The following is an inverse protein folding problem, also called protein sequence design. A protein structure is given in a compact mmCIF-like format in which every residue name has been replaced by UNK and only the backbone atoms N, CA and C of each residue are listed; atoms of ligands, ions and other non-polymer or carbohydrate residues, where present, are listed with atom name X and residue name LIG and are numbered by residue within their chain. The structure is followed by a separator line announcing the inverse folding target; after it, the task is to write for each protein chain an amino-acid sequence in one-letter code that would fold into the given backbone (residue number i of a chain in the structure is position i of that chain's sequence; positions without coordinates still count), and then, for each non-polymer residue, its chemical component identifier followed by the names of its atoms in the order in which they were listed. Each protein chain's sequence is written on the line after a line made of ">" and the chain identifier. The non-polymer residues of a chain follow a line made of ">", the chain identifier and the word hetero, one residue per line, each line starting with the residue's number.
data_IF_861137989347
#
_entry.id   IF_861137989347
#
_cell.length_a   1.000
_cell.length_b   1.000
_cell.length_c   1.000
_cell.angle_alpha   90.00
_cell.angle_beta   90.00
_cell.angle_gamma   90.00
#
_symmetry.space_group_name_H-M   'P 1'
#
loop_
_entity.id
_entity.type
_entity.pdbx_description
1 polymer ?
#
# COMPACT_ATOMS: atom_id res chain seq x y z
N UNK A 1 -16.66 -26.14 -7.74
CA UNK A 1 -16.13 -26.81 -7.05
C UNK A 1 -14.43 -26.00 -6.53
N UNK A 2 -14.39 -26.27 -5.66
CA UNK A 2 -12.73 -26.04 -5.20
C UNK A 2 -11.58 -26.67 -6.01
N UNK A 3 -11.07 -26.28 -6.37
CA UNK A 3 -9.44 -27.16 -7.33
C UNK A 3 -7.99 -26.52 -6.15
N UNK A 4 -7.47 -27.62 -6.41
CA UNK A 4 -6.37 -27.17 -5.74
C UNK A 4 -5.38 -27.15 -7.00
N UNK A 5 -3.77 -26.34 -7.46
CA UNK A 5 -3.04 -26.26 -8.61
C UNK A 5 -1.94 -26.35 -7.67
N UNK A 6 -1.08 -27.07 -8.21
CA UNK A 6 0.62 -27.25 -7.31
C UNK A 6 1.20 -27.63 -9.23
N UNK A 7 2.60 -26.90 -8.94
CA UNK A 7 3.50 -26.89 -10.06
C UNK A 7 4.75 -27.44 -9.48
N UNK A 8 4.70 -28.38 -10.46
CA UNK A 8 6.27 -29.37 -10.83
C UNK A 8 7.36 -28.60 -10.80
N UNK A 9 8.24 -29.40 -10.66
CA UNK A 9 10.09 -28.90 -10.88
C UNK A 9 10.28 -28.82 -12.46
N UNK A 10 9.55 -29.78 -13.49
CA UNK A 10 9.51 -29.65 -14.42
C UNK A 10 8.50 -28.89 -15.35
N UNK A 11 7.61 -27.97 -14.77
CA UNK A 11 6.78 -26.79 -15.34
C UNK A 11 5.30 -27.46 -15.70
N UNK A 12 5.10 -28.53 -15.11
CA UNK A 12 3.89 -29.47 -15.37
C UNK A 12 3.00 -28.83 -13.54
N UNK A 13 2.22 -28.98 -13.57
CA UNK A 13 0.70 -29.02 -12.88
C UNK A 13 0.08 -30.10 -12.44
N UNK A 14 -0.14 -30.40 -11.15
CA UNK A 14 -1.14 -31.11 -10.65
C UNK A 14 -2.12 -30.79 -10.20
N UNK A 15 -3.51 -30.97 -10.24
CA UNK A 15 -4.74 -30.55 -10.19
C UNK A 15 -5.00 -31.81 -9.27
N UNK A 16 -6.10 -31.18 -8.38
CA UNK A 16 -7.08 -32.07 -7.27
C UNK A 16 -8.20 -31.24 -7.29
N UNK A 17 -9.40 -31.90 -7.50
CA UNK A 17 -10.99 -31.55 -6.92
C UNK A 17 -10.89 -31.56 -5.29
N UNK A 18 -11.17 -30.43 -4.55
CA UNK A 18 -11.26 -30.16 -3.32
C UNK A 18 -12.64 -30.46 -2.54
N UNK A 19 -12.65 -31.34 -1.40
CA UNK A 19 -13.79 -30.85 -0.05
C UNK A 19 -14.05 -29.35 0.87
N UNK A 20 -15.14 -29.29 1.09
CA UNK A 20 -15.01 -28.29 1.57
C UNK A 20 -14.24 -27.90 3.15
N UNK A 21 -13.57 -29.39 3.47
CA UNK A 21 -12.82 -29.45 4.95
C UNK A 21 -10.94 -29.26 4.04
N UNK A 22 -10.88 -28.78 2.31
CA UNK A 22 -9.46 -29.04 1.69
C UNK A 22 -8.95 -30.08 1.08
N UNK A 23 -9.53 -31.10 1.50
CA UNK A 23 -9.18 -32.71 1.66
C UNK A 23 -9.36 -32.74 -0.29
N UNK A 24 -8.46 -33.91 -0.84
CA UNK A 24 -8.88 -34.34 -1.67
C UNK A 24 -9.74 -34.99 -2.35
N UNK A 25 -10.91 -34.58 -2.73
CA UNK A 25 -12.05 -35.13 -3.10
C UNK A 25 -12.71 -36.16 -4.55
N UNK A 26 -10.99 -36.22 -5.19
CA UNK A 26 -11.31 -36.92 -6.70
C UNK A 26 -9.74 -37.00 -7.55
N UNK A 27 -9.63 -37.85 -7.89
CA UNK A 27 -8.50 -38.08 -8.35
C UNK A 27 -7.05 -37.09 -8.73
N UNK A 28 -5.80 -37.40 -9.02
CA UNK A 28 -5.05 -36.47 -9.21
C UNK A 28 -5.17 -36.39 -10.29
N UNK A 29 -5.12 -35.31 -11.41
CA UNK A 29 -4.84 -35.14 -12.97
C UNK A 29 -3.35 -34.10 -13.09
N UNK A 30 -2.51 -34.69 -14.02
CA UNK A 30 -1.65 -33.84 -14.35
C UNK A 30 -1.40 -33.29 -15.41
N UNK A 31 -0.90 -32.00 -15.59
CA UNK A 31 -0.84 -31.42 -17.08
C UNK A 31 0.36 -30.74 -17.31
N UNK A 32 1.41 -31.33 -18.22
CA UNK A 32 2.98 -31.23 -18.62
C UNK A 32 3.05 -29.90 -19.07
N UNK A 33 4.30 -29.55 -18.85
CA UNK A 33 5.08 -28.21 -19.31
C UNK A 33 4.30 -27.85 -21.24
N UNK A 34 4.60 -28.83 -21.73
CA UNK A 34 4.19 -29.09 -22.94
C UNK A 34 2.96 -29.04 -23.68
N UNK A 35 1.79 -29.60 -22.63
CA UNK A 35 0.52 -28.74 -22.60
C UNK A 35 0.15 -27.85 -22.44
N UNK A 36 1.04 -27.18 -22.00
CA UNK A 36 0.68 -25.58 -21.71
C UNK A 36 0.76 -25.16 -20.57
N UNK A 37 0.62 -26.23 -19.16
CA UNK A 37 0.71 -25.98 -17.82
C UNK A 37 -0.27 -25.66 -17.23
N UNK A 38 0.33 -24.59 -16.63
CA UNK A 38 -0.81 -23.60 -15.62
C UNK A 38 -2.04 -23.48 -16.26
N UNK A 39 -1.83 -22.65 -17.65
CA UNK A 39 -2.48 -22.10 -18.37
C UNK A 39 -3.54 -23.15 -18.41
N UNK A 40 -3.15 -23.87 -19.19
CA UNK A 40 -3.81 -25.33 -19.74
C UNK A 40 -4.72 -26.07 -18.84
N UNK A 41 -4.04 -25.94 -17.43
CA UNK A 41 -4.69 -26.24 -16.17
C UNK A 41 -6.01 -25.71 -15.83
N UNK A 42 -5.85 -24.37 -16.19
CA UNK A 42 -6.73 -23.55 -15.75
C UNK A 42 -8.09 -23.24 -16.40
N UNK A 43 -7.62 -23.12 -18.05
CA UNK A 43 -8.31 -23.44 -19.09
C UNK A 43 -9.40 -24.80 -19.59
N UNK A 44 -9.05 -25.82 -19.06
CA UNK A 44 -9.40 -27.07 -19.19
C UNK A 44 -10.87 -27.35 -17.92
N UNK A 45 -10.81 -26.61 -17.12
CA UNK A 45 -11.62 -26.78 -16.25
C UNK A 45 -12.29 -25.53 -15.80
N UNK A 46 -13.43 -25.03 -16.38
CA UNK A 46 -14.18 -23.78 -16.42
C UNK A 46 -15.21 -23.92 -15.36
N UNK A 47 -15.63 -24.87 -14.70
CA UNK A 47 -16.34 -25.55 -13.46
C UNK A 47 -15.88 -25.73 -11.90
N UNK A 48 -14.36 -24.49 -12.10
CA UNK A 48 -13.43 -24.77 -10.86
C UNK A 48 -14.00 -23.44 -10.32
N UNK A 49 -14.69 -23.28 -8.84
CA UNK A 49 -15.54 -21.87 -8.42
C UNK A 49 -14.39 -21.28 -7.64
N UNK A 50 -13.33 -21.74 -7.60
CA UNK A 50 -11.97 -21.32 -6.76
C UNK A 50 -11.07 -22.20 -7.05
N UNK A 51 -9.66 -21.73 -7.26
CA UNK A 51 -8.34 -21.63 -7.34
C UNK A 51 -7.52 -21.77 -6.14
N UNK A 52 -6.63 -22.99 -5.67
CA UNK A 52 -5.93 -22.80 -4.99
C UNK A 52 -4.56 -23.31 -5.05
N UNK A 53 -3.61 -22.17 -5.04
CA UNK A 53 -2.46 -22.54 -5.15
C UNK A 53 -1.24 -21.66 -4.15
N UNK A 54 -0.27 -22.01 -4.69
CA UNK A 54 0.57 -21.65 -3.68
C UNK A 54 0.64 -20.11 -3.35
N UNK A 55 0.83 -19.35 -4.94
CA UNK A 55 1.28 -18.02 -4.72
C UNK A 55 0.80 -17.32 -6.11
N UNK A 56 -0.37 -16.22 -5.62
CA UNK A 56 -1.22 -15.71 -6.92
C UNK A 56 0.01 -14.80 -7.83
N UNK A 57 0.80 -14.09 -6.80
CA UNK A 57 1.97 -13.34 -7.66
C UNK A 57 2.83 -13.71 -8.59
N UNK A 58 2.97 -15.52 -8.34
CA UNK A 58 3.73 -16.46 -9.43
C UNK A 58 2.89 -16.62 -10.29
N UNK A 59 2.00 -17.00 -10.42
CA UNK A 59 1.39 -18.07 -10.88
C UNK A 59 0.05 -17.10 -11.77
N UNK A 60 -0.69 -16.17 -11.40
CA UNK A 60 -1.72 -15.18 -11.94
C UNK A 60 -1.34 -14.82 -13.25
N UNK A 61 0.23 -13.67 -13.09
CA UNK A 61 0.41 -12.96 -14.24
C UNK A 61 1.04 -13.88 -15.51
N UNK A 62 1.71 -14.89 -15.11
CA UNK A 62 1.70 -16.44 -16.15
C UNK A 62 0.36 -16.25 -16.99
N UNK A 63 -0.76 -16.75 -16.40
CA UNK A 63 -2.53 -17.23 -16.56
C UNK A 63 -2.70 -15.84 -17.69
N UNK A 64 -2.59 -14.31 -17.23
CA UNK A 64 -3.07 -13.34 -17.77
C UNK A 64 -2.02 -12.98 -19.33
N UNK A 65 -0.80 -13.23 -19.05
CA UNK A 65 -0.33 -13.10 -20.43
C UNK A 65 -0.58 -14.26 -21.02
N UNK A 66 -1.42 -15.30 -20.91
CA UNK A 66 -1.84 -16.83 -21.33
C UNK A 66 -3.38 -16.26 -21.97
N UNK A 67 -4.04 -15.01 -21.37
CA UNK A 67 -4.82 -14.79 -22.06
C UNK A 67 -6.16 -15.57 -21.29
N UNK A 68 -5.84 -15.91 -19.78
CA UNK A 68 -6.73 -16.74 -18.87
C UNK A 68 -6.71 -15.77 -17.51
N UNK A 69 -8.47 -15.53 -17.29
CA UNK A 69 -8.18 -15.07 -16.02
C UNK A 69 -9.17 -15.89 -15.39
N UNK A 70 -8.78 -15.63 -13.77
CA UNK A 70 -9.48 -16.37 -12.92
C UNK A 70 -10.43 -15.30 -12.01
N UNK A 71 -11.83 -15.60 -11.63
CA UNK A 71 -12.51 -14.73 -10.85
C UNK A 71 -11.77 -14.93 -9.28
N UNK A 72 -11.93 -15.96 -8.70
CA UNK A 72 -11.69 -16.59 -7.06
C UNK A 72 -10.15 -17.35 -7.52
N UNK A 73 -9.38 -16.91 -6.03
CA UNK A 73 -8.64 -18.00 -5.82
C UNK A 73 -8.24 -17.83 -4.28
N UNK A 74 -7.76 -18.63 -3.74
CA UNK A 74 -6.86 -18.77 -1.95
C UNK A 74 -5.32 -18.79 -2.38
N UNK A 75 -4.64 -17.79 -1.99
CA UNK A 75 -3.11 -17.69 -1.99
C UNK A 75 -3.04 -18.43 -0.51
N UNK A 76 -1.93 -19.69 -0.51
CA UNK A 76 -1.77 -20.05 0.48
C UNK A 76 -1.27 -19.14 1.40
N UNK A 77 0.14 -18.31 0.58
CA UNK A 77 1.31 -17.30 1.16
C UNK A 77 0.60 -16.53 1.84
N UNK A 78 -0.48 -15.62 0.97
CA UNK A 78 -0.94 -14.67 1.83
C UNK A 78 -2.05 -14.95 3.15
N UNK A 79 -2.47 -16.25 2.70
CA UNK A 79 -3.42 -16.51 3.99
C UNK A 79 -2.26 -16.81 4.98
N UNK A 80 -1.18 -17.66 4.90
CA UNK A 80 -0.37 -17.96 6.09
C UNK A 80 -0.04 -16.49 6.78
N UNK A 81 0.59 -15.38 5.95
CA UNK A 81 0.61 -14.13 6.09
C UNK A 81 -0.23 -13.20 7.18
N UNK A 82 -1.74 -13.64 7.21
CA UNK A 82 -2.52 -13.33 8.20
C UNK A 82 -2.93 -14.02 9.43
N UNK A 83 -2.70 -15.44 9.19
CA UNK A 83 -3.20 -16.67 9.88
C UNK A 83 -2.09 -16.38 11.23
N UNK A 84 -0.41 -15.73 11.02
CA UNK A 84 0.74 -15.91 12.05
C UNK A 84 0.74 -14.84 12.57
N UNK A 85 0.18 -13.39 11.49
CA UNK A 85 -0.52 -12.38 12.20
C UNK A 85 -1.38 -12.86 13.42
N UNK A 86 -2.37 -13.05 13.08
CA UNK A 86 -3.55 -13.52 14.01
C UNK A 86 -2.91 -14.77 15.38
N UNK A 87 -2.38 -15.31 15.20
CA UNK A 87 -1.52 -15.57 16.53
C UNK A 87 0.21 -14.91 16.79
N UNK A 88 0.06 -13.68 16.70
CA UNK A 88 1.27 -12.67 17.40
C UNK A 88 2.38 -13.60 16.33
N UNK A 89 2.82 -14.04 15.58
CA UNK A 89 3.78 -14.34 14.96
C UNK A 89 3.55 -13.57 13.57
N UNK A 90 3.47 -12.16 13.54
CA UNK A 90 3.70 -11.22 12.57
C UNK A 90 5.48 -11.57 11.75
N UNK A 91 5.72 -11.42 10.50
CA UNK A 91 6.84 -11.26 9.88
C UNK A 91 7.62 -12.55 9.90
N UNK A 92 6.73 -13.52 10.32
CA UNK A 92 7.21 -15.39 10.30
C UNK A 92 6.99 -15.96 9.10
N UNK A 93 8.24 -16.84 8.65
CA UNK A 93 8.41 -17.19 7.30
C UNK A 93 7.00 -17.61 7.16
N UNK A 94 6.70 -17.26 5.93
CA UNK A 94 5.17 -17.68 5.42
C UNK A 94 4.88 -18.64 3.99
N UNK A 95 6.43 -18.88 3.33
CA UNK A 95 6.08 -19.52 2.14
C UNK A 95 5.53 -21.23 2.49
N UNK A 96 5.32 -22.05 1.63
CA UNK A 96 4.46 -23.35 1.30
C UNK A 96 5.69 -23.89 2.34
N UNK A 97 6.84 -23.36 2.14
CA UNK A 97 7.84 -25.02 2.73
C UNK A 97 7.95 -24.62 4.01
N UNK A 98 7.71 -22.76 4.60
CA UNK A 98 7.80 -23.03 5.69
C UNK A 98 6.86 -23.17 6.67
N UNK A 99 5.57 -22.71 5.98
CA UNK A 99 4.17 -23.30 6.26
C UNK A 99 3.99 -24.94 7.17
N UNK A 100 4.68 -25.63 5.84
CA UNK A 100 4.23 -27.11 6.21
C UNK A 100 5.56 -27.50 7.34
N UNK A 101 6.88 -26.85 7.30
CA UNK A 101 7.89 -27.44 8.82
C UNK A 101 7.80 -27.26 9.68
N UNK A 102 6.71 -25.42 9.59
CA UNK A 102 6.26 -25.53 10.69
C UNK A 102 4.82 -26.76 11.23
N UNK A 103 4.06 -26.87 10.51
CA UNK A 103 3.22 -27.83 10.84
C UNK A 103 3.84 -29.00 11.26
N UNK A 104 5.03 -29.90 10.60
CA UNK A 104 5.71 -30.99 11.19
C UNK A 104 6.82 -30.93 12.33
N UNK A 105 7.05 -29.86 12.61
CA UNK A 105 7.63 -29.41 13.83
C UNK A 105 9.21 -29.60 13.39
N UNK A 106 9.55 -29.10 12.21
CA UNK A 106 11.05 -29.73 11.64
C UNK A 106 11.06 -27.75 11.36
N UNK A 107 12.73 -27.42 11.47
CA UNK A 107 13.59 -25.87 11.22
C UNK A 107 12.54 -25.60 10.26
N UNK A 108 12.13 -24.20 10.73
CA UNK A 108 11.38 -23.50 9.42
C UNK A 108 12.45 -22.58 8.30
N UNK A 109 12.06 -22.76 7.17
CA UNK A 109 13.18 -22.11 6.15
C UNK A 109 12.69 -20.55 6.42
N UNK A 110 13.77 -20.11 6.12
CA UNK A 110 13.97 -18.02 5.85
C UNK A 110 13.06 -18.17 4.51
N UNK A 111 11.59 -16.98 4.44
CA UNK A 111 11.41 -16.66 2.92
C UNK A 111 12.54 -15.86 2.54
N UNK A 112 12.51 -15.95 0.68
CA UNK A 112 13.14 -15.26 -0.17
C UNK A 112 12.69 -13.46 0.41
N UNK A 113 13.96 -12.56 0.62
CA UNK A 113 13.89 -10.82 0.58
C UNK A 113 13.11 -10.59 -0.67
N UNK A 114 11.56 -9.57 -0.12
CA UNK A 114 11.02 -8.67 -1.15
C UNK A 114 11.99 -8.50 -2.17
N UNK A 115 10.79 -8.82 -3.59
CA UNK A 115 11.65 -8.23 -5.13
C UNK A 115 11.89 -6.89 -4.87
N UNK A 116 13.09 -5.97 -5.28
CA UNK A 116 13.29 -4.72 -5.43
C UNK A 116 12.71 -4.32 -6.45
N UNK A 117 12.31 -3.18 -6.92
CA UNK A 117 11.12 -2.67 -7.75
C UNK A 117 12.48 -2.19 -9.07
N UNK A 118 12.14 -2.62 -10.26
CA UNK A 118 11.76 -1.48 -11.33
C UNK A 118 13.85 -1.75 -11.61
N UNK A 119 14.26 -3.29 -10.72
CA UNK A 119 15.94 -3.63 -10.98
C UNK A 119 15.53 -4.55 -12.84
N UNK A 120 16.62 -4.35 -13.18
CA UNK A 120 16.64 -5.54 -14.27
C UNK A 120 16.51 -7.05 -13.53
N UNK A 121 15.81 -7.80 -14.03
CA UNK A 121 16.02 -9.47 -13.57
C UNK A 121 17.15 -9.42 -13.11
N UNK A 122 17.60 -10.13 -11.63
CA UNK A 122 18.99 -10.51 -11.55
C UNK A 122 18.88 -11.93 -12.10
N UNK A 123 20.09 -12.23 -12.69
CA UNK A 123 20.38 -13.52 -13.35
C UNK A 123 20.06 -14.66 -12.43
N UNK A 124 20.12 -14.35 -10.76
CA UNK A 124 20.26 -15.36 -9.99
C UNK A 124 19.04 -14.42 -8.97
N UNK A 125 17.50 -14.11 -9.65
CA UNK A 125 16.58 -14.27 -8.29
C UNK A 125 16.34 -15.35 -7.72
N UNK A 126 16.70 -15.43 -6.52
CA UNK A 126 16.47 -16.69 -5.56
C UNK A 126 14.80 -17.00 -6.06
N UNK A 127 14.73 -18.11 -6.06
CA UNK A 127 13.31 -19.00 -6.70
C UNK A 127 12.65 -19.09 -4.70
N UNK A 128 11.42 -19.26 -5.30
CA UNK A 128 11.09 -19.68 -3.84
C UNK A 128 11.67 -20.83 -2.96
N UNK A 129 11.91 -20.88 -1.78
CA UNK A 129 12.49 -21.94 -0.51
C UNK A 129 12.07 -23.37 -1.03
N UNK A 130 12.91 -24.14 -1.26
CA UNK A 130 12.46 -25.55 -2.08
C UNK A 130 11.88 -26.41 -0.87
N UNK A 131 11.00 -26.97 -1.48
CA UNK A 131 10.68 -27.95 -0.63
C UNK A 131 11.61 -29.24 -0.21
N UNK A 132 11.20 -29.80 0.87
CA UNK A 132 12.44 -31.16 1.45
C UNK A 132 12.30 -32.26 0.12
N UNK A 133 13.61 -32.77 -0.06
CA UNK A 133 13.56 -33.88 -1.37
C UNK A 133 12.86 -34.62 -1.70
N UNK A 134 12.03 -34.92 -2.49
CA UNK A 134 10.89 -35.92 -2.31
C UNK A 134 9.67 -36.16 -1.54
N UNK A 135 9.18 -34.30 -1.64
CA UNK A 135 8.29 -34.04 -1.07
C UNK A 135 7.63 -33.77 -2.60
N UNK A 136 6.32 -34.34 -2.74
CA UNK A 136 4.84 -33.65 -3.81
C UNK A 136 4.14 -32.13 -3.39
N UNK A 137 4.83 -31.67 -4.11
CA UNK A 137 4.32 -30.09 -4.19
C UNK A 137 2.45 -30.07 -4.19
N UNK A 138 1.92 -30.94 -4.88
CA UNK A 138 0.27 -31.09 -4.54
C UNK A 138 0.01 -31.43 -2.93
N UNK A 139 0.65 -32.47 -2.42
CA UNK A 139 1.06 -33.00 -0.73
C UNK A 139 0.93 -31.71 0.28
N UNK A 140 2.21 -31.11 -0.43
CA UNK A 140 2.57 -30.33 0.53
C UNK A 140 1.18 -28.96 0.73
N UNK A 141 0.56 -28.89 -0.35
CA UNK A 141 0.04 -27.75 -1.18
C UNK A 141 -1.47 -28.42 -0.04
N UNK A 142 -1.89 -29.30 -0.33
CA UNK A 142 -3.03 -29.88 0.63
C UNK A 142 -2.86 -29.49 1.88
N UNK A 143 -1.87 -30.16 2.34
CA UNK A 143 -2.08 -29.84 3.86
C UNK A 143 -1.56 -29.00 4.46
N UNK A 144 -0.91 -27.94 4.01
CA UNK A 144 -0.69 -26.35 4.47
C UNK A 144 -2.40 -26.09 4.02
N UNK A 145 -2.88 -25.96 3.27
CA UNK A 145 -4.41 -25.57 3.15
C UNK A 145 -5.53 -26.32 4.00
N UNK A 146 -5.53 -27.63 4.38
CA UNK A 146 -6.42 -27.70 5.24
C UNK A 146 -6.02 -27.66 6.28
N UNK A 147 -4.57 -27.77 6.92
CA UNK A 147 -4.20 -26.08 8.30
C UNK A 147 -4.72 -25.23 8.60
N UNK A 148 -4.59 -24.39 7.40
CA UNK A 148 -5.17 -22.55 7.16
C UNK A 148 -6.77 -23.10 7.34
N UNK A 149 -7.26 -24.02 7.14
CA UNK A 149 -8.72 -24.22 7.41
C UNK A 149 -9.10 -24.16 8.66
N UNK A 150 -8.44 -24.85 9.28
CA UNK A 150 -8.57 -25.41 10.64
C UNK A 150 -8.20 -24.33 11.47
N UNK A 151 -7.57 -23.13 11.44
CA UNK A 151 -6.89 -22.60 12.00
C UNK A 151 -7.65 -21.11 11.71
N UNK A 152 -8.20 -20.72 10.51
CA UNK A 152 -9.51 -20.04 10.18
C UNK A 152 -10.89 -20.42 11.55
N UNK A 153 -10.83 -21.57 11.57
CA UNK A 153 -12.40 -21.94 12.19
C UNK A 153 -11.99 -21.95 13.72
N UNK A 154 -10.94 -21.55 14.10
CA UNK A 154 -10.45 -21.21 15.70
C UNK A 154 -10.11 -20.38 15.88
N UNK A 155 -9.97 -19.14 14.95
CA UNK A 155 -10.07 -17.89 15.19
C UNK A 155 -10.89 -17.25 15.95
N UNK A 156 -10.96 -16.39 16.43
CA UNK A 156 -12.11 -15.53 17.29
C UNK A 156 -13.19 -15.62 16.79
N UNK A 157 -13.20 -14.99 15.65
CA UNK A 157 -14.22 -14.57 14.48
C UNK A 157 -14.05 -15.51 13.31
N UNK A 158 -14.25 -16.36 13.02
CA UNK A 158 -13.73 -17.56 11.60
C UNK A 158 -14.50 -17.27 10.45
N UNK A 159 -16.02 -16.39 10.25
CA UNK A 159 -16.32 -15.80 8.92
C UNK A 159 -15.85 -14.69 8.85
N UNK A 160 -15.27 -13.69 9.76
CA UNK A 160 -14.39 -12.56 9.72
C UNK A 160 -13.04 -13.11 9.17
N UNK A 161 -12.37 -14.33 9.75
CA UNK A 161 -11.27 -14.44 9.13
C UNK A 161 -11.33 -15.26 7.72
N UNK A 162 -12.63 -15.79 7.31
CA UNK A 162 -12.82 -16.75 6.25
C UNK A 162 -12.76 -15.46 5.07
N UNK A 163 -13.81 -14.25 5.98
CA UNK A 163 -13.62 -12.93 4.96
C UNK A 163 -12.22 -12.34 4.28
N UNK A 164 -11.49 -12.06 5.48
CA UNK A 164 -10.41 -11.33 4.83
C UNK A 164 -9.16 -12.45 4.54
N UNK A 165 -9.30 -13.72 4.44
CA UNK A 165 -8.38 -14.28 3.74
C UNK A 165 -8.90 -14.50 2.16
N UNK A 166 -10.21 -14.36 2.25
CA UNK A 166 -11.12 -14.09 0.49
C UNK A 166 -10.14 -12.54 0.10
N UNK A 167 -10.67 -12.10 0.84
CA UNK A 167 -10.27 -10.54 0.37
C UNK A 167 -8.83 -10.19 -0.07
N UNK A 168 -7.91 -10.60 0.28
CA UNK A 168 -6.40 -10.90 0.76
C UNK A 168 -6.40 -11.37 -0.93
N UNK A 169 -6.59 -12.85 -1.18
CA UNK A 169 -6.45 -13.52 -2.22
C UNK A 169 -7.21 -12.97 -3.47
N UNK A 170 -8.86 -12.23 -3.56
CA UNK A 170 -8.60 -11.27 -4.49
C UNK A 170 -8.08 -9.90 -4.72
N UNK A 171 -7.58 -9.78 -3.67
CA UNK A 171 -6.90 -8.17 -3.71
C UNK A 171 -5.34 -8.63 -4.65
N UNK A 172 -4.75 -9.67 -4.61
CA UNK A 172 -3.50 -10.17 -5.33
C UNK A 172 -3.70 -10.57 -6.61
N UNK A 173 -5.56 -11.15 -7.09
CA UNK A 173 -5.58 -11.20 -8.23
C UNK A 173 -5.52 -9.87 -8.82
N UNK A 174 -6.62 -9.10 -8.51
CA UNK A 174 -6.91 -7.45 -8.64
C UNK A 174 -5.27 -6.52 -8.73
N UNK A 175 -4.68 -6.83 -8.17
CA UNK A 175 -3.06 -5.86 -8.25
C UNK A 175 -2.38 -6.69 -9.36
N UNK A 176 -3.03 -7.74 -9.68
CA UNK A 176 -2.13 -8.41 -10.99
C UNK A 176 -3.02 -7.39 -12.51
N UNK A 177 -4.23 -7.53 -12.25
CA UNK A 177 -4.94 -7.38 -13.30
C UNK A 177 -4.45 -6.05 -14.07
N UNK A 178 -4.45 -4.97 -12.51
CA UNK A 178 -4.54 -3.48 -12.55
C UNK A 178 -2.90 -3.30 -13.39
N UNK A 179 -1.97 -3.79 -12.91
CA UNK A 179 -0.36 -3.85 -13.35
C UNK A 179 -0.49 -4.63 -14.96
N UNK A 180 -1.31 -5.70 -15.25
CA UNK A 180 -1.02 -5.51 -16.88
C UNK A 180 -1.90 -4.60 -17.67
N UNK A 181 -3.46 -4.23 -17.16
CA UNK A 181 -4.04 -3.60 -17.54
C UNK A 181 -3.20 -1.72 -17.77
N UNK A 182 -2.45 -1.80 -16.62
CA UNK A 182 -2.05 -0.43 -16.30
C UNK A 182 -2.70 0.90 -17.00
N UNK A 183 -2.55 2.01 -16.47
CA UNK A 183 -3.39 3.40 -16.26
C UNK A 183 -2.42 3.85 -17.29
N UNK A 184 -3.39 4.42 -18.51
CA UNK A 184 -3.39 5.52 -19.72
C UNK A 184 -2.58 6.29 -19.58
N UNK A 185 -1.18 6.78 -20.36
CA UNK A 185 -0.30 7.32 -19.52
C UNK A 185 0.58 8.11 -20.94
N UNK A 186 0.54 9.13 -21.73
CA UNK A 186 1.07 10.20 -22.68
C UNK A 186 2.35 10.46 -21.99
N UNK A 187 3.50 9.82 -22.50
CA UNK A 187 5.25 9.70 -22.27
C UNK A 187 5.51 11.27 -23.07
N UNK A 188 5.16 11.44 -24.16
CA UNK A 188 5.04 12.69 -24.28
C UNK A 188 4.97 13.92 -23.65
N UNK A 189 3.83 14.12 -23.25
CA UNK A 189 3.19 14.94 -22.57
C UNK A 189 4.06 15.61 -21.10
N UNK A 190 4.66 13.74 -20.50
CA UNK A 190 5.20 14.07 -19.24
C UNK A 190 6.42 14.49 -20.05
N UNK A 191 7.50 14.59 -20.83
CA UNK A 191 8.93 14.74 -20.96
C UNK A 191 8.73 16.50 -21.36
N UNK A 192 7.40 16.71 -21.97
CA UNK A 192 6.99 18.17 -22.40
C UNK A 192 6.99 18.98 -21.13
N UNK A 193 6.17 18.59 -20.16
CA UNK A 193 6.10 18.57 -18.64
C UNK A 193 7.63 18.51 -18.21
N UNK A 194 8.39 18.19 -18.14
CA UNK A 194 9.65 17.90 -17.46
C UNK A 194 10.33 18.91 -18.01
N UNK A 195 10.91 18.87 -19.69
CA UNK A 195 11.80 19.98 -20.33
C UNK A 195 10.48 21.38 -19.98
N UNK A 196 9.60 21.96 -19.60
CA UNK A 196 8.47 23.21 -19.35
C UNK A 196 9.62 23.28 -18.09
N UNK A 197 9.39 23.01 -17.28
CA UNK A 197 9.87 22.61 -15.44
C UNK A 197 11.17 22.85 -14.82
N UNK A 198 12.56 22.03 -15.76
CA UNK A 198 13.25 21.54 -15.61
C UNK A 198 14.09 22.08 -16.40
N UNK A 199 13.66 22.60 -17.51
CA UNK A 199 14.86 23.14 -18.47
C UNK A 199 15.11 21.53 -19.35
N UNK A 200 16.52 22.42 -19.97
CA UNK A 200 17.51 21.48 -20.82
C UNK A 200 18.43 20.72 -20.24
N UNK A 201 18.16 19.39 -20.44
CA UNK A 201 18.99 18.29 -19.68
C UNK A 201 20.26 17.81 -19.93
N UNK A 202 21.22 18.70 -19.09
CA UNK A 202 22.83 17.98 -19.97
C UNK A 202 22.85 16.56 -19.71
N UNK A 203 24.11 16.35 -21.05
CA UNK A 203 24.69 14.74 -20.47
C UNK A 203 25.38 14.48 -19.26
N UNK A 204 25.06 13.18 -19.21
CA UNK A 204 26.06 12.76 -18.09
C UNK A 204 25.03 12.96 -16.65
N UNK A 205 23.83 13.00 -16.51
CA UNK A 205 23.22 12.91 -15.26
C UNK A 205 23.31 14.10 -14.13
N UNK A 206 23.90 15.34 -15.03
CA UNK A 206 23.91 16.62 -14.45
C UNK A 206 22.57 17.02 -14.11
N UNK A 207 22.61 18.31 -13.35
CA UNK A 207 21.51 18.35 -12.72
C UNK A 207 20.66 19.37 -13.93
N UNK A 208 19.27 19.67 -13.99
CA UNK A 208 18.77 20.13 -15.16
C UNK A 208 18.74 21.62 -14.98
N UNK A 209 18.80 22.42 -15.76
CA UNK A 209 19.18 23.96 -16.17
C UNK A 209 18.26 24.57 -15.16
N UNK A 210 17.47 24.65 -15.11
CA UNK A 210 16.66 25.29 -13.90
C UNK A 210 16.75 25.21 -12.50
N UNK A 211 17.45 23.86 -11.89
CA UNK A 211 17.98 23.64 -10.71
C UNK A 211 19.67 23.80 -10.66
N UNK A 212 19.75 24.50 -11.51
CA UNK A 212 21.20 24.93 -11.40
C UNK A 212 21.56 26.26 -11.11
N UNK A 213 20.64 26.97 -11.93
CA UNK A 213 20.26 28.11 -12.17
C UNK A 213 19.27 28.72 -10.51
N UNK A 214 18.59 27.90 -9.46
CA UNK A 214 18.03 28.34 -8.48
C UNK A 214 19.34 27.74 -7.34
N UNK A 215 20.04 26.75 -7.89
CA UNK A 215 21.10 26.39 -6.91
C UNK A 215 22.23 27.99 -6.73
N UNK A 216 22.42 28.62 -7.97
CA UNK A 216 23.18 29.56 -8.35
C UNK A 216 22.19 31.07 -7.59
N UNK A 217 21.09 30.91 -7.81
CA UNK A 217 20.29 32.28 -7.03
C UNK A 217 20.53 31.91 -5.24
N UNK A 218 20.42 30.42 -4.86
CA UNK A 218 20.19 30.23 -3.33
C UNK A 218 22.18 30.81 -2.80
N UNK A 219 22.53 30.29 -3.69
CA UNK A 219 24.30 30.96 -3.23
C UNK A 219 24.57 32.24 -3.49
N UNK A 220 24.12 32.57 -3.99
CA UNK A 220 23.77 34.33 -4.71
C UNK A 220 23.70 35.28 -3.75
N UNK A 221 22.00 34.55 -3.12
CA UNK A 221 21.16 35.40 -1.96
C UNK A 221 22.29 34.82 -0.56
N UNK A 222 22.93 33.81 0.07
CA UNK A 222 23.71 33.90 1.12
C UNK A 222 25.25 34.05 0.94
N UNK A 223 26.04 34.85 -0.53
CA UNK A 223 27.10 35.00 -0.28
C UNK A 223 28.32 34.40 -0.65
N UNK A 224 28.02 33.11 -0.46
CA UNK A 224 28.76 32.23 -0.53
C UNK A 224 27.89 30.75 -1.15
N UNK A 225 28.90 29.66 -1.81
CA UNK A 225 28.46 28.24 -2.39
C UNK A 225 27.38 27.89 -1.34
N UNK A 226 26.48 27.46 -1.76
CA UNK A 226 25.40 26.74 -1.14
C UNK A 226 24.80 25.27 -1.94
N UNK A 227 24.73 24.02 -1.09
CA UNK A 227 23.94 23.01 -1.86
C UNK A 227 22.61 22.84 -1.40
N UNK A 228 21.39 23.12 -2.25
CA UNK A 228 20.35 23.14 -1.71
C UNK A 228 19.64 21.64 -1.63
N UNK A 229 19.93 20.70 -2.02
CA UNK A 229 19.71 19.51 -1.93
C UNK A 229 20.19 18.81 -0.93
N UNK A 230 20.86 19.63 0.25
CA UNK A 230 21.61 18.91 1.45
C UNK A 230 21.02 19.64 2.18
N UNK A 231 19.70 19.34 2.98
CA UNK A 231 19.58 20.11 4.49
C UNK A 231 20.56 20.50 4.94
N UNK A 232 21.50 19.72 5.49
CA UNK A 232 22.64 20.01 6.57
C UNK A 232 23.18 21.73 5.60
N UNK A 233 23.68 21.70 5.11
CA UNK A 233 24.26 22.96 4.55
C UNK A 233 23.17 23.97 4.37
N UNK A 234 22.38 23.98 4.00
CA UNK A 234 20.90 25.23 3.91
C UNK A 234 21.05 25.07 5.60
N UNK A 235 21.08 24.40 6.46
CA UNK A 235 20.90 25.01 7.97
C UNK A 235 22.35 25.82 8.47
N UNK A 236 23.00 25.48 7.95
CA UNK A 236 24.95 25.77 8.19
C UNK A 236 24.49 27.28 7.86
N UNK A 237 24.01 27.28 5.95
CA UNK A 237 23.84 28.42 5.71
C UNK A 237 22.95 29.81 6.28
N UNK A 238 21.71 29.27 6.91
CA UNK A 238 21.07 30.36 7.74
C UNK A 238 21.40 30.71 8.99
N UNK A 239 22.36 29.76 9.16
CA UNK A 239 22.95 29.91 10.52
C UNK A 239 24.18 31.05 10.73
N UNK A 240 24.81 31.16 9.63
CA UNK A 240 25.80 32.00 9.05
C UNK A 240 25.12 33.50 9.61
N UNK A 241 23.81 33.44 8.58
CA UNK A 241 22.97 34.98 8.26
C UNK A 241 22.20 34.87 9.76
N UNK A 242 22.89 34.39 10.68
CA UNK A 242 21.88 34.51 12.21
C UNK A 242 20.85 33.94 12.58
N UNK A 243 20.25 33.31 11.62
CA UNK A 243 18.77 33.03 11.45
C UNK A 243 19.29 31.46 11.95
N UNK A 244 18.32 30.71 13.50
CA UNK A 244 18.32 29.89 13.52
C UNK A 244 17.28 28.22 13.02
N UNK A 245 17.71 27.39 12.34
CA UNK A 245 16.60 26.21 12.08
C UNK A 245 16.62 25.39 12.62
N UNK A 246 15.41 24.62 13.13
CA UNK A 246 14.83 23.32 13.58
C UNK A 246 14.94 22.22 12.28
N UNK A 247 14.44 22.96 11.19
CA UNK A 247 14.52 22.34 9.87
C UNK A 247 14.43 22.70 8.67
N UNK A 248 13.95 22.24 7.67
CA UNK A 248 14.62 23.09 6.14
C UNK A 248 13.04 22.60 6.05
N UNK A 249 11.77 22.21 6.57
CA UNK A 249 10.14 22.23 5.69
C UNK A 249 9.63 23.29 5.44
N UNK A 250 9.20 23.35 4.42
CA UNK A 250 8.27 24.53 3.67
C UNK A 250 7.61 25.58 5.24
N UNK A 251 7.03 25.52 5.42
CA UNK A 251 6.00 26.05 6.94
C UNK A 251 7.65 26.67 7.56
N UNK A 252 8.32 26.12 7.84
CA UNK A 252 9.21 26.41 8.63
C UNK A 252 10.09 27.59 7.88
N UNK A 253 10.36 27.65 6.50
CA UNK A 253 11.17 28.48 6.09
C UNK A 253 10.51 29.67 5.27
N UNK A 254 9.37 29.31 5.34
CA UNK A 254 8.01 30.32 4.85
C UNK A 254 8.09 31.82 5.83
N UNK A 255 7.96 31.03 6.98
CA UNK A 255 8.10 32.30 7.91
C UNK A 255 9.20 33.14 8.37
N UNK A 256 10.61 32.63 6.97
CA UNK A 256 11.71 33.63 7.68
C UNK A 256 11.70 34.53 6.33
N UNK A 257 12.28 35.81 6.38
CA UNK A 257 12.34 36.90 5.80
C UNK A 257 13.66 36.82 5.00
N UNK A 258 14.21 36.57 4.52
CA UNK A 258 15.07 35.56 3.74
C UNK A 258 15.38 36.19 2.48
N UNK A 259 16.20 36.39 1.47
CA UNK A 259 16.03 36.54 -0.16
C UNK A 259 16.46 35.35 -0.63
N UNK A 260 17.06 34.49 0.13
CA UNK A 260 17.38 32.67 -0.17
C UNK A 260 16.19 32.19 0.09
N UNK A 261 15.26 31.99 0.50
CA UNK A 261 13.65 31.71 0.92
C UNK A 261 12.62 31.06 -0.39
N UNK A 262 12.68 31.93 -1.59
CA UNK A 262 11.77 31.92 -2.39
C UNK A 262 12.59 30.94 -3.42
N UNK A 263 13.94 31.42 -3.76
CA UNK A 263 14.91 30.17 -4.80
C UNK A 263 15.08 28.57 -4.02
N UNK A 264 15.08 29.28 -2.70
CA UNK A 264 14.92 27.91 -2.24
C UNK A 264 14.02 26.75 -2.09
N UNK A 265 12.34 27.13 -1.82
CA UNK A 265 11.41 26.25 -1.71
C UNK A 265 11.07 26.24 -3.19
N UNK A 266 11.48 27.06 -3.85
CA UNK A 266 11.42 26.11 -5.63
C UNK A 266 12.47 25.26 -5.79
N UNK A 267 13.78 25.52 -5.88
CA UNK A 267 14.37 24.49 -5.94
C UNK A 267 13.87 23.37 -5.41
N UNK A 268 13.55 23.02 -3.86
CA UNK A 268 13.55 21.68 -3.51
C UNK A 268 12.02 21.65 -3.86
N UNK A 269 10.90 22.00 -4.31
CA UNK A 269 10.06 21.84 -5.20
C UNK A 269 10.25 20.74 -6.36
N UNK A 270 11.18 21.79 -7.36
CA UNK A 270 11.66 20.92 -8.69
C UNK A 270 12.63 20.16 -8.36
N UNK A 271 13.78 19.54 -7.64
CA UNK A 271 14.11 18.41 -7.54
C UNK A 271 13.71 17.42 -6.53
N UNK A 272 12.78 17.57 -6.13
CA UNK A 272 11.29 16.42 -6.17
C UNK A 272 10.97 15.90 -6.74
N UNK A 273 10.37 16.74 -8.09
CA UNK A 273 10.03 15.94 -9.41
C UNK A 273 11.18 15.58 -10.25
N UNK A 274 12.47 16.00 -9.99
CA UNK A 274 13.61 16.06 -10.86
C UNK A 274 13.77 14.12 -10.41
N UNK A 275 13.65 14.38 -9.34
CA UNK A 275 14.42 12.83 -8.46
C UNK A 275 13.11 11.82 -8.12
N UNK A 276 12.24 12.08 -7.69
CA UNK A 276 10.96 10.74 -7.86
C UNK A 276 10.41 10.99 -8.39
N UNK A 277 9.95 11.73 -10.06
CA UNK A 277 8.90 11.79 -11.35
C UNK A 277 9.90 12.18 -12.21
N UNK A 278 11.11 12.26 -12.47
CA UNK A 278 11.47 12.95 -13.53
C UNK A 278 11.90 11.46 -14.72
N UNK A 279 12.62 11.71 -15.58
CA UNK A 279 12.99 10.68 -16.66
C UNK A 279 13.27 9.86 -16.20
N UNK A 280 14.38 9.07 -15.33
CA UNK A 280 14.65 8.11 -14.85
C UNK A 280 13.36 7.50 -14.63
N UNK A 281 12.11 8.18 -14.15
CA UNK A 281 10.69 7.50 -13.16
C UNK A 281 9.92 6.96 -14.75
N UNK A 282 9.79 8.22 -15.40
CA UNK A 282 8.82 7.76 -16.62
C UNK A 282 9.74 6.29 -17.38
N UNK A 283 10.87 5.79 -17.61
CA UNK A 283 11.79 4.80 -18.56
C UNK A 283 11.34 3.85 -17.37
N UNK A 284 11.37 3.43 -16.03
CA UNK A 284 11.04 2.16 -15.00
C UNK A 284 9.75 2.44 -14.56
N UNK A 285 8.55 3.25 -15.59
CA UNK A 285 7.35 2.63 -15.06
C UNK A 285 6.33 3.05 -16.10
N UNK A 286 6.51 3.54 -17.14
CA UNK A 286 5.69 4.25 -18.50
C UNK A 286 6.32 3.09 -19.62
N UNK A 287 5.67 1.82 -20.44
CA UNK A 287 5.79 1.54 -21.42
C UNK A 287 4.79 1.46 -22.09
N UNK A 288 4.65 1.31 -23.39
CA UNK A 288 3.42 0.96 -24.43
C UNK A 288 2.19 1.75 -23.95
N UNK A 289 2.40 3.47 -23.57
CA UNK A 289 1.28 3.98 -23.46
C UNK A 289 0.85 4.24 -21.84
N UNK A 290 1.04 3.36 -20.91
CA UNK A 290 0.74 3.10 -19.88
C UNK A 290 1.56 2.96 -18.50
N UNK A 291 1.14 3.93 -17.79
CA UNK A 291 2.13 3.21 -16.05
C UNK A 291 2.02 2.04 -15.48
N UNK A 292 2.53 1.43 -15.29
CA UNK A 292 2.53 -0.23 -14.78
C UNK A 292 3.30 -0.46 -13.38
N UNK A 293 2.71 0.19 -12.26
CA UNK A 293 3.02 -0.11 -10.86
C UNK A 293 2.78 -1.69 -10.71
N UNK A 294 3.65 -2.19 -9.92
CA UNK A 294 3.81 -2.98 -9.22
C UNK A 294 3.12 -3.35 -7.78
N UNK A 295 1.69 -3.12 -7.34
CA UNK A 295 0.59 -3.34 -6.44
C UNK A 295 1.05 -4.50 -5.35
N UNK A 296 1.27 -3.75 -4.16
CA UNK A 296 1.46 -5.20 -2.96
C UNK A 296 0.33 -5.04 -1.99
N UNK A 297 -1.11 -6.09 -2.39
CA UNK A 297 -1.89 -6.23 -1.28
C UNK A 297 -1.11 -6.79 0.33
N UNK A 298 -1.53 -5.96 1.06
CA UNK A 298 -1.02 -6.17 2.34
C UNK A 298 0.30 -5.84 2.62
N UNK A 299 1.06 -4.64 1.93
CA UNK A 299 2.49 -4.24 1.78
C UNK A 299 2.59 -3.28 2.90
N UNK A 300 1.19 -2.89 3.81
CA UNK A 300 1.53 -2.11 5.15
C UNK A 300 0.99 -3.20 6.26
N UNK A 301 1.21 -3.12 7.66
CA UNK A 301 0.68 -3.22 8.62
C UNK A 301 -0.57 -3.59 8.53
N UNK A 302 -1.25 -1.83 8.37
CA UNK A 302 -2.62 -1.79 7.99
C UNK A 302 -3.56 -2.63 7.11
N UNK A 303 -2.71 -3.06 6.57
CA UNK A 303 -3.20 -3.83 5.02
C UNK A 303 -3.16 -2.77 3.77
N UNK A 304 -2.81 -1.51 4.30
CA UNK A 304 -3.12 -0.88 2.89
C UNK A 304 -2.10 -1.49 1.77
N UNK A 305 -2.43 -1.18 0.57
CA UNK A 305 -1.84 -1.54 -0.62
C UNK A 305 -0.66 -1.07 -0.63
N UNK A 306 0.77 -1.52 -0.93
CA UNK A 306 1.95 -0.33 -0.86
C UNK A 306 2.22 -0.60 -2.83
N UNK A 307 3.04 -0.11 -3.21
CA UNK A 307 3.80 -0.55 -4.49
C UNK A 307 5.19 -0.44 -4.42
N UNK A 308 5.57 -1.29 -4.92
CA UNK A 308 7.13 -1.78 -5.33
C UNK A 308 7.73 -0.28 -5.87
N UNK A 309 9.27 0.30 -4.98
CA UNK A 309 9.58 1.17 -5.17
C UNK A 309 9.44 2.76 -4.85
N UNK A 310 9.17 2.88 -3.69
CA UNK A 310 9.21 3.87 -2.84
C UNK A 310 8.43 4.92 -3.12
N UNK A 311 7.20 5.09 -4.21
CA UNK A 311 6.78 6.41 -4.51
C UNK A 311 6.04 6.32 -6.02
N UNK A 312 6.20 5.47 -6.42
CA UNK A 312 5.33 4.66 -8.04
C UNK A 312 3.91 5.71 -8.02
N UNK A 313 3.26 5.64 -6.67
CA UNK A 313 2.08 6.34 -6.39
C UNK A 313 1.20 7.59 -5.72
N UNK A 314 3.04 7.90 -5.30
CA UNK A 314 2.51 9.58 -4.85
C UNK A 314 2.71 11.16 -6.46
N UNK A 315 1.80 10.52 -7.54
CA UNK A 315 2.21 11.30 -8.26
C UNK A 315 1.55 12.73 -8.08
N UNK A 316 2.12 13.50 -8.02
CA UNK A 316 2.17 14.86 -8.00
C UNK A 316 1.15 15.54 -8.99
N UNK A 317 0.33 16.41 -8.57
CA UNK A 317 -1.45 17.01 -9.37
C UNK A 317 -0.14 17.81 -11.04
N UNK A 318 0.74 18.15 -10.47
CA UNK A 318 1.14 18.69 -12.26
C UNK A 318 1.28 17.66 -12.72
N UNK A 319 2.16 16.22 -12.71
CA UNK A 319 2.37 15.49 -13.33
C UNK A 319 1.08 14.46 -13.94
N UNK A 320 -0.36 14.58 -13.18
CA UNK A 320 -1.19 14.11 -13.84
C UNK A 320 -2.05 14.52 -14.97
N UNK A 321 -1.43 15.73 -15.54
CA UNK A 321 -1.54 16.16 -17.08
C UNK A 321 -0.93 15.06 -18.12
N UNK A 322 -0.24 14.05 -17.49
CA UNK A 322 0.12 13.03 -18.25
C UNK A 322 -1.11 11.61 -18.32
N UNK A 323 -1.93 11.94 -17.27
CA UNK A 323 -2.68 10.91 -17.71
C UNK A 323 -3.98 10.86 -18.19
N UNK A 324 -3.97 10.65 -19.77
CA UNK A 324 -5.24 11.04 -20.62
C UNK A 324 -5.46 9.59 -21.09
N UNK A 325 -7.08 9.47 -21.05
CA UNK A 325 -8.04 8.85 -21.48
C UNK A 325 -7.48 7.93 -22.41
N UNK A 326 -7.77 6.22 -23.20
CA UNK A 326 -7.32 6.35 -24.36
C UNK A 326 -8.46 7.14 -25.29
N UNK A 327 -8.56 6.64 -26.45
CA UNK A 327 -9.64 7.62 -27.48
C UNK A 327 -10.96 6.72 -27.39
N UNK A 328 -11.69 7.32 -27.17
CA UNK A 328 -13.20 6.99 -27.08
C UNK A 328 -13.37 6.93 -25.56
N UNK A 329 -12.59 6.74 -24.64
CA UNK A 329 -12.84 6.53 -23.27
C UNK A 329 -13.03 7.74 -22.23
N UNK A 330 -13.16 7.66 -21.10
CA UNK A 330 -12.85 8.85 -20.06
C UNK A 330 -12.56 8.18 -18.88
N UNK A 331 -11.60 8.69 -18.29
CA UNK A 331 -11.48 8.15 -16.79
C UNK A 331 -12.31 8.69 -15.75
N UNK A 332 -12.94 7.78 -14.87
CA UNK A 332 -13.47 7.95 -13.92
C UNK A 332 -13.46 7.61 -12.54
N UNK A 333 -12.92 8.58 -11.29
CA UNK A 333 -12.67 8.73 -9.99
C UNK A 333 -13.79 8.27 -9.61
N UNK A 334 -13.45 7.58 -8.55
CA UNK A 334 -14.51 7.21 -7.78
C UNK A 334 -13.87 7.22 -6.29
N UNK A 335 -14.40 7.75 -5.10
CA UNK A 335 -13.76 8.43 -4.23
C UNK A 335 -14.70 8.05 -2.59
N UNK A 336 -14.23 7.45 -1.93
CA UNK A 336 -15.00 7.08 -0.44
C UNK A 336 -15.13 8.23 0.57
N UNK A 337 -15.93 9.30 0.77
CA UNK A 337 -15.64 10.02 1.36
C UNK A 337 -15.93 9.96 2.85
N UNK A 338 -14.44 10.61 3.48
CA UNK A 338 -14.63 10.36 5.07
C UNK A 338 -14.72 8.82 5.45
N UNK A 339 -14.20 7.62 4.97
CA UNK A 339 -13.91 6.16 5.39
C UNK A 339 -13.62 5.89 6.29
N UNK A 340 -12.58 6.68 7.25
CA UNK A 340 -12.19 6.40 8.69
C UNK A 340 -13.27 6.40 9.58
N UNK A 341 -13.65 7.87 10.03
CA UNK A 341 -14.47 8.10 10.55
C UNK A 341 -16.10 7.10 10.46
N UNK A 342 -16.42 6.93 9.75
CA UNK A 342 -17.01 6.16 8.88
C UNK A 342 -16.98 5.10 9.08
N UNK A 343 -16.17 3.76 9.23
CA UNK A 343 -15.91 2.66 9.83
C UNK A 343 -16.06 2.48 11.20
N UNK A 344 -15.03 3.92 12.02
CA UNK A 344 -15.22 3.83 13.43
C UNK A 344 -16.62 4.12 13.94
N UNK A 345 -17.61 4.96 13.03
CA UNK A 345 -18.99 5.09 13.43
C UNK A 345 -19.42 3.63 13.20
N UNK A 346 -19.63 2.74 12.58
CA UNK A 346 -19.99 1.30 12.32
C UNK A 346 -19.56 0.42 13.28
N UNK A 347 -18.30 0.29 13.81
CA UNK A 347 -17.25 -0.82 14.60
C UNK A 347 -17.65 -0.60 15.53
N UNK A 348 -17.81 0.85 16.41
CA UNK A 348 -18.16 1.81 17.57
C UNK A 348 -19.17 1.53 18.38
N UNK A 349 -20.55 1.38 17.30
CA UNK A 349 -21.89 1.39 17.67
C UNK A 349 -22.17 2.42 18.05
N UNK A 350 -21.39 3.83 17.84
CA UNK A 350 -21.71 4.99 18.74
C UNK A 350 -22.91 5.52 18.19
N UNK A 351 -24.03 5.69 18.82
CA UNK A 351 -25.03 6.37 18.89
C UNK A 351 -25.16 7.78 17.88
N UNK A 352 -24.32 8.27 18.28
CA UNK A 352 -23.82 9.93 18.07
C UNK A 352 -23.25 9.65 16.81
N UNK A 353 -22.34 9.13 16.93
CA UNK A 353 -21.57 9.29 15.48
C UNK A 353 -21.93 8.59 14.16
N UNK A 354 -22.72 7.44 14.47
CA UNK A 354 -23.47 6.90 13.44
C UNK A 354 -24.85 7.73 13.18
N UNK A 355 -25.62 8.59 13.65
CA UNK A 355 -26.04 9.64 13.55
C UNK A 355 -25.61 10.63 12.79
N UNK A 356 -24.68 11.13 13.26
CA UNK A 356 -23.63 12.19 12.41
C UNK A 356 -23.18 11.53 10.47
N UNK A 357 -22.49 10.50 10.71
CA UNK A 357 -22.48 9.53 9.49
C UNK A 357 -23.55 9.26 8.60
N UNK A 358 -24.59 8.60 9.30
CA UNK A 358 -25.59 8.43 8.42
C UNK A 358 -26.65 9.31 7.94
N UNK A 359 -25.99 10.99 7.85
CA UNK A 359 -27.41 12.05 7.83
C UNK A 359 -27.32 12.08 6.59
N UNK A 360 -26.17 11.87 5.54
CA UNK A 360 -26.17 12.11 3.53
C UNK A 360 -25.78 13.48 3.52
N UNK A 361 -25.09 14.46 4.60
CA UNK A 361 -24.58 15.34 4.80
C UNK A 361 -23.11 15.32 4.51
N UNK A 362 -22.24 16.14 4.74
CA UNK A 362 -20.67 16.50 4.83
C UNK A 362 -20.49 15.72 6.35
N UNK A 363 -20.02 14.68 6.89
CA UNK A 363 -19.43 14.39 8.32
C UNK A 363 -18.74 15.53 8.96
N UNK A 364 -18.04 16.07 8.48
CA UNK A 364 -17.35 17.28 9.25
C UNK A 364 -18.05 18.31 9.56
N UNK A 365 -18.69 18.62 8.79
CA UNK A 365 -19.96 20.25 8.73
C UNK A 365 -20.87 19.47 9.82
N UNK A 366 -21.53 18.62 9.50
CA UNK A 366 -22.50 17.96 10.83
C UNK A 366 -21.98 17.97 11.98
N UNK A 367 -21.18 17.34 12.07
CA UNK A 367 -19.95 17.36 13.38
C UNK A 367 -19.53 18.80 14.14
N UNK A 368 -19.12 19.50 13.05
CA UNK A 368 -18.88 20.78 13.14
C UNK A 368 -19.93 21.59 14.09
N UNK A 369 -21.31 22.08 13.17
CA UNK A 369 -22.42 22.23 13.75
C UNK A 369 -22.95 21.96 15.21
N UNK A 370 -22.92 20.91 15.30
CA UNK A 370 -23.34 19.72 16.64
C UNK A 370 -21.95 19.99 17.96
N UNK A 371 -20.73 20.51 17.71
CA UNK A 371 -19.48 19.85 18.90
C UNK A 371 -18.35 21.33 18.32
N UNK A 372 -18.49 21.85 17.47
CA UNK A 372 -17.52 22.90 16.90
C UNK A 372 -17.76 24.17 16.80
N UNK A 373 -18.86 24.75 16.96
CA UNK A 373 -19.46 26.19 16.78
C UNK A 373 -19.42 26.58 15.36
N UNK A 374 -19.71 25.64 14.56
CA UNK A 374 -19.39 25.59 13.01
C UNK A 374 -18.14 25.76 12.56
N UNK A 375 -16.92 25.61 13.05
CA UNK A 375 -15.78 25.41 12.65
C UNK A 375 -15.40 24.22 12.05
N UNK A 376 -15.47 24.26 10.61
CA UNK A 376 -15.38 22.47 9.83
C UNK A 376 -14.50 21.83 10.12
N UNK A 377 -13.13 22.93 9.91
CA UNK A 377 -11.65 22.59 10.09
C UNK A 377 -11.27 22.07 11.29
N UNK A 378 -11.78 22.82 12.33
CA UNK A 378 -11.47 22.32 13.77
C UNK A 378 -12.04 21.03 13.94
N UNK A 379 -13.37 20.92 13.67
CA UNK A 379 -14.11 19.41 13.39
C UNK A 379 -12.97 18.58 12.90
N UNK A 380 -12.57 18.52 11.87
CA UNK A 380 -11.72 17.36 11.12
C UNK A 380 -10.96 17.27 12.01
N UNK A 381 -9.65 18.17 12.58
CA UNK A 381 -8.68 18.31 13.27
C UNK A 381 -8.77 17.53 14.81
N UNK A 382 -9.82 17.54 15.11
CA UNK A 382 -10.19 16.86 16.53
C UNK A 382 -10.65 15.46 16.09
N UNK A 383 -11.36 15.12 15.50
CA UNK A 383 -11.80 13.84 14.93
C UNK A 383 -10.75 12.69 14.25
N UNK A 384 -9.88 13.56 13.52
CA UNK A 384 -8.77 13.08 13.19
C UNK A 384 -7.52 13.07 14.48
N UNK A 385 -7.40 13.60 15.54
CA UNK A 385 -6.71 13.92 16.29
C UNK A 385 -6.74 12.56 17.63
N UNK A 386 -8.09 12.54 17.59
CA UNK A 386 -8.45 11.19 18.22
C UNK A 386 -8.53 9.78 17.59
N UNK A 387 -8.47 9.75 16.46
CA UNK A 387 -8.75 8.32 15.36
C UNK A 387 -6.89 8.05 15.72
N UNK A 388 -5.95 9.42 15.63
CA UNK A 388 -4.38 9.16 14.85
C UNK A 388 -4.02 9.27 16.63
N UNK A 389 -4.76 9.12 17.34
CA UNK A 389 -3.78 9.66 19.26
C UNK A 389 -3.17 11.03 19.26
N UNK A 390 -3.27 11.83 18.24
CA UNK A 390 -2.86 13.11 18.95
C UNK A 390 -2.97 14.02 20.34
N UNK A 391 -2.06 13.73 21.12
CA UNK A 391 -2.53 14.02 22.56
C UNK A 391 -1.95 15.83 22.68
N UNK A 392 -1.40 16.51 21.68
CA UNK A 392 -0.80 17.14 22.44
C UNK A 392 -1.40 18.75 21.77
N UNK A 393 -1.04 20.15 22.74
CA UNK A 393 -1.92 21.03 22.34
C UNK A 393 -3.46 21.28 22.04
N UNK A 394 -3.61 22.12 21.42
CA UNK A 394 -5.60 22.18 21.62
C UNK A 394 -6.40 20.99 21.25
N UNK A 395 -5.42 20.33 20.80
CA UNK A 395 -5.99 18.36 20.68
C UNK A 395 -6.82 17.29 21.91
N UNK A 396 -6.00 17.82 23.28
CA UNK A 396 -6.70 17.78 24.70
C UNK A 396 -8.26 18.12 24.81
N UNK A 397 -8.15 19.46 24.34
CA UNK A 397 -9.41 19.99 24.80
C UNK A 397 -10.94 19.38 23.82
N UNK A 398 -10.16 19.54 22.22
CA UNK A 398 -11.00 18.69 20.87
C UNK A 398 -11.22 17.11 21.71
N UNK A 399 -10.32 16.43 22.09
CA UNK A 399 -10.69 15.01 22.38
C UNK A 399 -11.66 15.37 23.59
N UNK A 400 -11.70 15.64 24.81
CA UNK A 400 -12.27 15.92 25.88
C UNK A 400 -14.27 16.08 25.37
N UNK A 401 -13.78 17.36 24.57
CA UNK A 401 -15.31 17.32 23.48
C UNK A 401 -15.88 16.00 22.63
N UNK A 402 -15.09 15.22 22.50
CA UNK A 402 -15.42 14.03 21.15
C UNK A 402 -15.57 12.85 22.56
N UNK A 403 -14.98 12.98 23.28
CA UNK A 403 -15.37 11.24 24.61
C UNK A 403 -16.80 11.94 24.91
N UNK A 404 -16.94 13.28 25.37
CA UNK A 404 -18.30 13.76 26.35
C UNK A 404 -19.54 12.86 25.12
N UNK A 405 -19.28 13.45 23.82
CA UNK A 405 -20.18 13.31 22.60
C UNK A 405 -20.39 12.19 22.24
N UNK A 406 -19.17 10.76 21.58
CA UNK A 406 -19.16 9.75 21.48
C UNK A 406 -18.24 8.94 22.49
N UNK A 407 -18.76 8.62 23.08
CA UNK A 407 -18.15 8.25 24.09
C UNK A 407 -17.59 6.92 24.11
N UNK A 408 -18.36 5.95 23.15
CA UNK A 408 -18.32 4.22 22.73
C UNK A 408 -17.05 4.55 21.84
N UNK A 409 -17.03 5.65 20.90
CA UNK A 409 -16.25 5.61 19.32
C UNK A 409 -15.01 6.00 20.19
N UNK A 410 -14.66 7.09 21.65
CA UNK A 410 -13.19 7.25 22.12
C UNK A 410 -12.94 6.25 22.47
N UNK A 411 -13.77 5.22 23.14
CA UNK A 411 -13.48 3.67 24.11
C UNK A 411 -12.73 3.02 22.97
N UNK A 412 -13.54 2.86 22.07
CA UNK A 412 -12.84 1.54 21.10
C UNK A 412 -11.97 1.99 20.91
N UNK A 413 -11.15 3.02 20.29
CA UNK A 413 -9.83 3.80 20.02
C UNK A 413 -9.02 3.45 21.35
N UNK A 414 -9.89 4.10 22.16
CA UNK A 414 -8.50 4.20 23.85
C UNK A 414 -8.58 2.75 23.93
N UNK A 415 -8.71 1.95 24.02
CA UNK A 415 -9.11 0.25 24.20
C UNK A 415 -8.06 -0.40 23.51
N UNK A 416 -8.03 0.06 22.05
CA UNK A 416 -6.48 -0.38 21.22
C UNK A 416 -6.17 -0.07 21.42
N UNK A 417 -5.48 1.60 21.87
CA UNK A 417 -4.34 2.58 22.07
C UNK A 417 -3.75 1.09 23.28
N UNK A 418 -4.44 1.08 24.66
CA UNK A 418 -4.29 0.40 25.92
C UNK A 418 -3.69 -1.12 25.50
N UNK A 419 -4.37 -1.53 24.28
CA UNK A 419 -4.00 -2.86 23.99
C UNK A 419 -2.36 -2.74 23.61
N UNK A 420 -1.93 -2.02 22.64
CA UNK A 420 -1.10 -1.68 22.06
C UNK A 420 0.24 -0.93 22.92
N UNK A 421 0.09 -0.50 23.46
CA UNK A 421 0.57 -0.07 24.80
C UNK A 421 1.38 -1.36 26.07
N UNK A 422 -0.14 -2.25 25.87
CA UNK A 422 0.37 -3.22 26.83
C UNK A 422 0.77 -4.47 26.42
N UNK A 423 1.29 -4.01 25.01
CA UNK A 423 2.06 -5.23 24.33
C UNK A 423 1.11 -6.16 23.70
N UNK A 424 -0.34 -5.87 23.94
CA UNK A 424 -1.31 -7.06 23.24
C UNK A 424 -1.44 -7.10 21.68
N UNK A 425 -2.12 -7.81 21.02
CA UNK A 425 -2.13 -7.62 20.03
C UNK A 425 -3.43 -6.87 19.40
N UNK A 426 -2.98 -5.85 18.79
CA UNK A 426 -4.20 -5.07 18.20
C UNK A 426 -5.21 -5.56 16.62
N UNK A 427 -6.28 -5.64 16.34
CA UNK A 427 -6.89 -6.15 15.52
C UNK A 427 -7.86 -5.01 14.50
N UNK A 428 -8.13 -5.25 13.23
CA UNK A 428 -8.57 -4.45 12.77
C UNK A 428 -10.56 -5.26 12.63
N UNK A 429 -11.69 -4.78 12.25
CA UNK A 429 -12.37 -5.18 12.33
C UNK A 429 -12.73 -7.02 11.64
N UNK A 430 -11.92 -7.47 10.89
CA UNK A 430 -11.94 -8.29 9.96
C UNK A 430 -11.00 -9.58 10.83
N UNK A 431 -10.46 -8.81 11.72
CA UNK A 431 -9.24 -9.91 12.20
C UNK A 431 -7.40 -9.84 11.49
N UNK A 432 -7.14 -8.57 10.86
CA UNK A 432 -6.09 -8.72 10.26
C UNK A 432 -5.37 -7.79 11.81
N UNK A 433 -4.29 -8.21 11.79
CA UNK A 433 -3.17 -7.87 13.30
C UNK A 433 -2.39 -7.21 12.91
N UNK A 434 -2.10 -5.67 13.93
CA UNK A 434 -0.97 -4.94 14.07
C UNK A 434 -0.14 -5.44 14.93
N UNK A 435 1.53 -5.86 14.71
CA UNK A 435 2.27 -6.25 15.50
C UNK A 435 2.26 -5.74 16.83
N UNK A 436 2.53 -6.23 17.99
CA UNK A 436 3.70 -4.95 18.70
C UNK A 436 4.28 -4.51 18.33
N UNK A 437 4.55 -2.85 19.18
CA UNK A 437 5.54 -1.74 18.93
C UNK A 437 7.00 -2.46 19.31
N UNK A 438 7.97 -2.31 18.81
CA UNK A 438 9.43 -3.06 18.69
C UNK A 438 10.18 -4.12 18.01
N UNK A 439 8.92 -4.74 17.62
CA UNK A 439 9.16 -5.65 16.46
C UNK A 439 9.94 -5.65 15.45
N UNK A 440 10.76 -6.12 14.40
CA UNK A 440 11.43 -6.35 13.68
C UNK A 440 10.28 -5.55 12.18
N UNK A 441 9.09 -5.68 12.28
CA UNK A 441 8.25 -4.80 11.02
C UNK A 441 8.59 -2.89 11.43
N UNK A 442 9.03 -2.63 12.23
CA UNK A 442 9.38 -1.21 12.46
C UNK A 442 10.24 -0.25 11.31
N UNK A 443 11.53 -1.27 11.19
CA UNK A 443 12.91 -0.79 10.34
C UNK A 443 12.18 -0.83 8.82
N UNK A 444 10.62 -1.61 8.37
CA UNK A 444 10.33 -1.52 7.07
C UNK A 444 8.82 -0.76 6.97
N UNK A 445 8.47 -0.42 8.25
CA UNK A 445 7.46 0.67 8.43
C UNK A 445 7.66 2.35 8.85
N UNK A 446 8.74 2.27 8.13
CA UNK A 446 8.05 4.26 7.71
C UNK A 446 7.12 4.39 7.04
N UNK A 447 6.28 4.36 7.24
CA UNK A 447 5.18 4.87 7.22
C UNK A 447 5.56 6.13 6.57
N UNK A 448 4.64 6.16 5.25
CA UNK A 448 4.85 6.94 3.92
C UNK A 448 4.33 8.13 4.19
N UNK A 449 4.28 8.52 5.90
CA UNK A 449 3.85 9.98 7.08
C UNK A 449 4.73 11.07 6.64
N UNK A 450 5.12 11.02 5.40
CA UNK A 450 5.77 13.07 5.04
C UNK A 450 4.80 13.38 4.91
N UNK A 451 4.57 14.67 5.98
CA UNK A 451 3.39 15.68 5.81
C UNK A 451 2.72 16.25 4.61
N UNK A 452 1.60 15.94 4.15
CA UNK A 452 0.74 16.30 3.27
C UNK A 452 0.97 17.71 3.87
N UNK A 453 1.51 18.31 2.69
CA UNK A 453 1.47 19.42 2.69
C UNK A 453 -0.09 19.94 2.08
N UNK A 454 -1.07 20.90 2.84
CA UNK A 454 -2.07 21.31 2.70
C UNK A 454 -1.92 22.07 1.25
N UNK A 455 -2.12 20.99 -0.10
CA UNK A 455 -3.40 21.44 -1.20
C UNK A 455 -4.55 20.91 -0.91
N UNK A 456 -5.14 22.06 -0.84
CA UNK A 456 -6.42 21.81 -0.44
C UNK A 456 -7.16 20.65 -2.15
N UNK A 457 -8.10 19.81 -1.38
CA UNK A 457 -8.86 19.40 -2.86
C UNK A 457 -10.18 20.26 -2.83
N UNK A 458 -10.21 20.75 -3.46
CA UNK A 458 -11.39 21.80 -4.13
C UNK A 458 -11.73 20.82 -5.42
N UNK A 459 -12.42 19.74 -5.39
CA UNK A 459 -13.37 19.47 -5.66
C UNK A 459 -14.89 20.13 -5.89
N UNK A 460 -15.28 20.68 -7.38
CA UNK A 460 -16.08 21.53 -7.57
C UNK A 460 -17.53 21.02 -6.85
N UNK A 461 -17.79 21.87 -5.86
CA UNK A 461 -19.46 21.53 -5.09
C UNK A 461 -20.54 21.56 -6.71
N UNK A 462 -20.63 20.20 -7.22
CA UNK A 462 -22.01 20.46 -8.00
C UNK A 462 -23.24 21.39 -7.44
N UNK A 463 -23.39 22.44 -7.47
CA UNK A 463 -24.70 22.90 -6.57
C UNK A 463 -25.70 22.12 -7.45
N UNK A 464 -26.63 21.76 -7.16
CA UNK A 464 -27.27 21.05 -7.48
C UNK A 464 -28.87 22.79 -7.11
N UNK A 465 -29.52 22.28 -8.27
CA UNK A 465 -30.27 23.58 -8.10
C UNK A 465 -31.54 23.16 -7.19
#
# INVERSE_FOLDING_TARGET
>A
MRWAAAETDHGGVRLCPLDPRGRAAGPVVEVTAEQGGIAEAVRSRPEADRWVWRSTAEVYPRLLAAGVRVERAYDIEAAEALLLGHEGRSGAPRSLAAARARLRGLPVPEDPPPRAAGGQPSLFEPGPPPLPPGTDPLDALLEVYADQLVRTDAAEHPDRMRLLTTAESAGMLIAAEMRRAGVPWRADRHRELLDELLGERYPGGLEPRRLAELADEVSRAFGTRVRPDLPAEVVKAFARAGIALGSTRAWELERIDHPAVEPLLRYKKLYRLHTAHGWSWLQSWVREGRFRPEYLPGGTVSGRWTTNGGGALQIPKVVRRAVVADPGWRLVVADADQMEPRVLAAISRDPGLMEVAGSGRDLYATLSDRAFSGQRDQAKLALLGAVYGQTSGDGLKHLAALRRRFPAAVAYVDEAARAGEEGRLVRTWLGRTCPPAGGAAEETADEAGLPRDQEEPSYGSTAGA
#
